data_IF_816176717734
#
_entry.id   IF_816176717734
#
_cell.length_a   1.000
_cell.length_b   1.000
_cell.length_c   1.000
_cell.angle_alpha   90.00
_cell.angle_beta   90.00
_cell.angle_gamma   90.00
#
_symmetry.space_group_name_H-M   'P 1'
#
loop_
_entity.id
_entity.type
_entity.pdbx_description
1 polymer ?
#
# COMPACT_ATOMS: atom_id res chain seq x y z
N UNK A 1 11.09 -5.40 -9.48
CA UNK A 1 11.43 -5.74 -7.84
C UNK A 1 10.46 -4.93 -7.14
N UNK A 2 11.06 -5.39 -5.68
CA UNK A 2 9.95 -4.62 -4.67
C UNK A 2 10.59 -4.21 -3.77
N UNK A 3 10.71 -3.31 -2.79
CA UNK A 3 10.93 -2.98 -1.63
C UNK A 3 9.83 -3.09 -0.42
N UNK A 4 9.81 -3.31 1.01
CA UNK A 4 9.09 -3.01 2.09
C UNK A 4 9.68 -2.17 2.95
N UNK A 5 8.99 -1.26 3.19
CA UNK A 5 9.41 -0.53 4.83
C UNK A 5 8.39 -0.18 5.26
N UNK A 6 8.29 -1.54 6.56
CA UNK A 6 7.72 -1.47 7.49
C UNK A 6 7.65 -0.83 8.63
N UNK A 7 6.31 -0.29 9.27
CA UNK A 7 6.40 1.08 10.73
C UNK A 7 5.73 -0.35 11.24
N UNK A 8 5.57 0.26 12.64
CA UNK A 8 5.10 0.39 14.20
C UNK A 8 3.95 1.84 13.92
N UNK A 9 2.94 1.70 13.26
CA UNK A 9 1.92 2.35 13.76
C UNK A 9 1.40 2.49 14.77
N UNK A 10 0.93 3.95 15.53
CA UNK A 10 0.28 3.85 16.57
C UNK A 10 -1.22 3.42 16.33
N UNK A 11 -1.50 2.40 16.82
CA UNK A 11 -3.37 1.98 16.36
C UNK A 11 -4.46 3.01 16.57
N UNK A 12 -3.94 3.80 17.24
CA UNK A 12 -5.28 5.62 17.19
C UNK A 12 -5.11 6.36 15.66
N UNK A 13 -3.66 6.15 14.81
CA UNK A 13 -4.18 6.83 13.91
C UNK A 13 -4.08 5.42 12.77
N UNK A 14 -3.94 4.27 12.55
CA UNK A 14 -4.66 3.20 12.15
C UNK A 14 -5.97 3.39 11.70
N UNK A 15 -6.61 3.93 13.08
CA UNK A 15 -8.21 3.48 12.89
C UNK A 15 -8.43 4.62 12.05
N UNK A 16 -8.25 5.43 11.96
CA UNK A 16 -8.52 6.87 10.71
C UNK A 16 -8.15 6.63 9.25
N UNK A 17 -7.12 5.50 9.18
CA UNK A 17 -7.15 5.24 7.56
C UNK A 17 -8.06 3.27 7.34
N UNK A 18 -8.18 2.51 8.00
CA UNK A 18 -8.63 1.46 8.28
C UNK A 18 -10.32 1.47 8.19
N UNK A 19 -11.17 1.50 7.43
CA UNK A 19 -12.45 0.75 7.75
C UNK A 19 -13.20 0.42 9.02
N UNK A 20 -13.89 0.92 9.85
CA UNK A 20 -14.63 0.64 11.10
C UNK A 20 -14.80 -1.04 11.09
N UNK A 21 -15.32 -1.30 10.17
CA UNK A 21 -15.68 -2.95 10.30
C UNK A 21 -15.02 -4.15 10.30
N UNK A 22 -13.29 -3.76 9.88
CA UNK A 22 -12.86 -4.40 9.84
C UNK A 22 -11.82 -4.07 11.21
N UNK A 23 -11.36 -5.32 12.01
CA UNK A 23 -10.46 -5.36 13.05
C UNK A 23 -9.19 -5.18 13.11
N UNK A 24 -8.29 -4.07 13.31
CA UNK A 24 -6.91 -3.90 13.47
C UNK A 24 -6.42 -5.47 14.26
N UNK A 25 -5.08 -5.76 14.01
CA UNK A 25 -3.89 -6.61 14.30
C UNK A 25 -3.25 -5.80 14.81
N UNK A 26 -3.26 -5.76 16.34
CA UNK A 26 -2.77 -4.39 17.36
C UNK A 26 -1.80 -4.95 18.65
N UNK A 27 -0.68 -4.92 19.04
CA UNK A 27 -0.22 -5.60 20.49
C UNK A 27 0.49 -3.90 20.59
N UNK A 28 0.77 -3.67 22.17
CA UNK A 28 1.21 -2.66 23.14
C UNK A 28 0.13 -1.00 22.57
N UNK A 29 -0.88 -1.24 21.77
CA UNK A 29 -1.31 0.11 21.18
C UNK A 29 -0.63 0.70 19.88
N UNK A 30 0.05 -0.55 19.06
CA UNK A 30 0.73 -0.34 17.78
C UNK A 30 0.33 -1.28 17.01
N UNK A 31 -0.02 -1.46 15.58
CA UNK A 31 -0.28 -2.02 14.73
C UNK A 31 1.03 -2.16 13.47
N UNK A 32 1.39 -3.15 12.28
CA UNK A 32 2.17 -3.21 11.46
C UNK A 32 1.65 -2.15 10.28
N UNK A 33 1.91 -1.32 10.07
CA UNK A 33 1.65 -1.17 8.55
C UNK A 33 2.90 -0.62 8.18
N UNK A 34 3.19 0.49 7.01
CA UNK A 34 4.23 0.92 6.47
C UNK A 34 3.89 1.39 4.69
N UNK A 35 4.81 0.92 4.06
CA UNK A 35 5.09 1.23 2.21
C UNK A 35 5.49 -0.14 1.64
N UNK A 36 5.16 -0.20 0.48
CA UNK A 36 5.47 -1.27 -0.58
C UNK A 36 5.40 -0.42 -1.89
N UNK A 37 6.35 -0.60 -2.20
CA UNK A 37 6.64 -0.13 -3.75
C UNK A 37 7.50 -0.80 -4.57
N UNK A 38 6.47 -1.22 -5.76
CA UNK A 38 6.98 -2.36 -7.05
C UNK A 38 7.26 -1.28 -8.07
N UNK A 39 8.35 -2.28 -8.66
CA UNK A 39 8.93 -1.87 -10.30
C UNK A 39 8.28 -2.80 -10.91
N UNK A 40 7.34 -3.02 -11.68
CA UNK A 40 6.94 -4.19 -12.32
C UNK A 40 7.43 -3.88 -14.29
N UNK A 41 8.38 -5.05 -14.71
CA UNK A 41 8.82 -4.90 -15.93
C UNK A 41 7.79 -5.05 -16.76
N UNK A 42 6.60 -6.13 -16.26
CA UNK A 42 4.94 -6.27 -16.75
C UNK A 42 4.02 -6.66 -16.25
N UNK A 43 3.55 -5.92 -16.39
CA UNK A 43 1.73 -6.00 -15.63
C UNK A 43 0.78 -6.17 -16.72
N UNK A 44 -0.29 -6.78 -16.31
CA UNK A 44 -2.00 -6.35 -17.05
C UNK A 44 -1.91 -5.14 -17.75
N UNK A 45 -0.99 -3.72 -17.37
CA UNK A 45 -0.94 -3.01 -18.41
C UNK A 45 0.49 -2.47 -18.94
N UNK A 46 0.89 -3.60 -19.09
CA UNK A 46 2.54 -3.12 -19.70
C UNK A 46 3.24 -2.70 -18.02
N UNK A 47 4.71 -1.81 -18.82
CA UNK A 47 4.86 -1.68 -17.53
C UNK A 47 4.96 -0.59 -16.13
N UNK A 48 4.94 -0.73 -14.83
CA UNK A 48 4.08 -0.51 -13.91
C UNK A 48 5.30 -0.15 -12.74
N UNK A 49 5.62 1.02 -12.03
CA UNK A 49 5.95 1.81 -11.02
C UNK A 49 4.31 1.87 -10.04
N UNK A 50 4.61 1.28 -8.80
CA UNK A 50 3.28 1.10 -7.57
C UNK A 50 4.50 1.55 -6.55
N UNK A 51 3.32 2.43 -5.75
CA UNK A 51 3.47 2.29 -4.26
C UNK A 51 2.23 2.39 -3.42
N UNK A 52 2.16 1.26 -2.51
CA UNK A 52 0.84 0.99 -1.68
C UNK A 52 1.29 1.77 -0.24
N UNK A 53 0.49 2.46 0.62
CA UNK A 53 0.67 2.49 1.53
C UNK A 53 0.04 1.99 2.48
N UNK A 54 0.53 0.73 3.61
CA UNK A 54 -0.21 0.29 4.05
C UNK A 54 -0.04 0.62 5.60
N UNK A 55 -1.95 0.97 5.54
CA UNK A 55 -2.09 1.66 6.73
C UNK A 55 -2.20 0.95 8.03
N UNK A 56 -1.97 -0.13 7.98
CA UNK A 56 -2.65 -1.55 9.52
C UNK A 56 -2.72 -2.51 8.64
N UNK A 57 -2.53 -3.84 10.53
CA UNK A 57 -2.74 -5.02 9.82
C UNK A 57 -4.33 -5.31 10.06
N UNK A 58 -4.88 -5.84 9.26
CA UNK A 58 -6.43 -6.12 9.84
C UNK A 58 -6.58 -7.93 9.92
N UNK A 59 -7.49 -8.04 10.26
CA UNK A 59 -7.91 -9.42 10.79
C UNK A 59 -8.79 -10.13 9.14
N UNK A 60 -8.13 -10.79 8.86
CA UNK A 60 -8.95 -11.50 7.99
C UNK A 60 -9.14 -12.84 7.41
N UNK A 61 -10.13 -13.78 8.68
CA UNK A 61 -9.56 -15.36 9.26
C UNK A 61 -9.82 -16.07 8.24
N UNK A 62 -8.85 -17.22 8.29
CA UNK A 62 -8.42 -17.60 9.23
C UNK A 62 -6.70 -16.59 9.57
N UNK A 63 -6.50 -15.58 8.83
CA UNK A 63 -5.51 -14.94 8.85
C UNK A 63 -5.63 -13.58 8.79
N UNK A 64 -4.26 -12.77 8.85
CA UNK A 64 -4.62 -11.06 8.33
C UNK A 64 -4.00 -10.76 7.40
N UNK A 65 -3.96 -9.91 6.71
CA UNK A 65 -3.88 -9.12 5.47
C UNK A 65 -3.49 -7.35 6.03
N UNK A 66 -2.63 -6.96 4.99
CA UNK A 66 -2.14 -5.56 5.10
C UNK A 66 -3.34 -4.70 4.61
N UNK A 67 -3.51 -3.62 5.18
CA UNK A 67 -4.72 -2.47 4.66
C UNK A 67 -4.11 -1.74 3.74
N UNK A 68 -4.44 -1.79 2.19
CA UNK A 68 -3.84 -0.39 1.41
C UNK A 68 -4.53 0.64 1.50
N UNK A 69 -4.60 1.24 2.31
CA UNK A 69 -4.78 2.55 2.72
C UNK A 69 -5.04 3.33 1.42
N UNK A 70 -4.10 3.71 0.65
CA UNK A 70 -4.13 4.52 -0.43
C UNK A 70 -2.61 3.69 -1.52
N UNK A 71 -3.01 3.65 -2.94
CA UNK A 71 -2.09 3.12 -4.01
C UNK A 71 -2.21 4.10 -4.76
N UNK A 72 -0.68 4.35 -5.39
CA UNK A 72 0.12 5.33 -6.49
C UNK A 72 0.29 4.32 -7.38
N UNK A 73 -0.19 4.52 -8.67
CA UNK A 73 0.41 3.99 -9.96
C UNK A 73 1.10 5.28 -10.85
N UNK A 74 2.36 4.92 -11.68
CA UNK A 74 2.79 6.08 -13.25
C UNK A 74 1.79 6.03 -14.23
N UNK A 75 0.70 5.56 -14.24
CA UNK A 75 -0.48 5.37 -15.36
C UNK A 75 -2.04 5.59 -15.18
N UNK A 76 -2.49 5.95 -16.37
CA UNK A 76 -3.72 6.36 -15.67
C UNK A 76 -4.36 4.56 -16.15
N UNK A 77 -4.03 3.71 -16.45
CA UNK A 77 -4.81 2.94 -17.39
C UNK A 77 -4.21 1.73 -16.14
N UNK A 78 -3.42 1.98 -15.61
CA UNK A 78 -3.41 1.08 -13.82
C UNK A 78 -4.22 1.68 -13.45
N UNK A 79 -4.47 2.88 -13.37
CA UNK A 79 -5.68 3.96 -12.09
C UNK A 79 -6.58 2.35 -12.28
N UNK A 80 -6.88 2.60 -13.17
CA UNK A 80 -8.51 2.76 -13.63
C UNK A 80 -8.74 1.30 -13.84
N UNK A 81 -7.70 0.26 -14.21
CA UNK A 81 -7.42 -1.40 -13.62
C UNK A 81 -7.61 -1.61 -12.87
N UNK A 82 -7.04 -0.81 -11.83
CA UNK A 82 -6.81 -1.21 -10.38
C UNK A 82 -8.27 -0.75 -9.32
N UNK A 83 -8.94 0.16 -9.82
CA UNK A 83 -9.97 0.60 -9.15
C UNK A 83 -11.27 -0.37 -9.53
N UNK A 84 -11.23 -0.59 -11.32
CA UNK A 84 -12.53 -1.39 -11.44
C UNK A 84 -12.46 -3.05 -11.24
N UNK A 85 -10.81 -3.50 -11.10
CA UNK A 85 -10.85 -5.23 -11.31
C UNK A 85 -11.22 -5.28 -9.52
N UNK A 86 -10.27 -4.70 -9.03
CA UNK A 86 -9.75 -4.58 -7.31
C UNK A 86 -10.22 -3.85 -6.31
N UNK A 87 -11.19 -2.76 -6.38
CA UNK A 87 -11.68 -1.63 -6.00
C UNK A 87 -10.50 -0.61 -4.98
N UNK A 88 -9.04 -1.07 -5.28
CA UNK A 88 -8.07 -0.57 -4.98
C UNK A 88 -8.53 1.14 -4.92
N UNK A 89 -8.11 1.81 -4.02
CA UNK A 89 -7.60 3.28 -3.68
C UNK A 89 -6.61 4.38 -5.04
N UNK A 90 -6.63 3.90 -5.84
CA UNK A 90 -5.73 4.27 -6.83
C UNK A 90 -5.54 5.53 -7.03
N UNK A 91 -4.24 6.48 -6.97
CA UNK A 91 -3.87 7.35 -7.55
C UNK A 91 -3.02 7.78 -8.79
N UNK A 92 -3.18 8.23 -9.67
CA UNK A 92 -1.73 8.38 -10.36
C UNK A 92 -1.01 9.56 -9.75
N UNK A 93 0.29 8.95 -9.98
CA UNK A 93 1.46 9.61 -9.63
C UNK A 93 2.35 9.63 -10.29
N UNK A 94 3.24 10.40 -10.38
CA UNK A 94 4.84 10.44 -11.10
C UNK A 94 5.58 10.03 -10.43
N UNK A 95 7.14 8.74 -10.67
CA UNK A 95 8.08 8.52 -9.86
C UNK A 95 9.25 8.96 -10.48
N UNK A 96 10.56 9.30 -9.65
CA UNK A 96 11.44 9.50 -10.30
C UNK A 96 12.39 8.34 -9.73
N UNK A 97 13.34 8.08 -10.79
CA UNK A 97 14.61 7.55 -10.73
C UNK A 97 15.70 7.90 -9.17
N UNK A 98 15.76 9.01 -8.81
CA UNK A 98 16.37 9.51 -7.50
C UNK A 98 17.03 9.23 -6.74
N UNK A 99 17.41 8.12 -6.55
CA UNK A 99 18.22 7.48 -4.83
C UNK A 99 19.63 8.47 -5.63
N UNK A 100 19.67 9.84 -4.75
CA UNK A 100 20.98 10.21 -4.92
C UNK A 100 21.85 9.65 -3.60
N UNK A 101 22.35 8.53 -4.17
CA UNK A 101 23.38 8.07 -3.30
C UNK A 101 24.04 8.88 -2.71
N UNK A 102 24.12 9.63 -1.57
CA UNK A 102 24.94 10.02 -0.44
C UNK A 102 25.87 9.33 -0.22
N UNK A 103 27.06 9.62 -0.71
CA UNK A 103 28.20 8.77 0.16
C UNK A 103 29.01 10.11 0.80
#
# INVERSE_FOLDING_TARGET
>A
KALYQLHLIRARDARAHVPKDLRLVEAFGYTLGGVYMARYDSSPCGKLDEVVILGGLVWNPPTSCAWASRVYVDSKEAREHGVKTCGLPSRVAKFDDAVTTQG
#
